data_IF_520761440168
#
_entry.id   IF_520761440168
#
_cell.length_a   1.000
_cell.length_b   1.000
_cell.length_c   1.000
_cell.angle_alpha   90.00
_cell.angle_beta   90.00
_cell.angle_gamma   90.00
#
_symmetry.space_group_name_H-M   'P 1'
#
loop_
_entity.id
_entity.type
_entity.pdbx_description
1 polymer ?
#
# COMPACT_ATOMS: atom_id res chain seq x y z
N UNK A 1 3.18 -29.55 -58.71
CA UNK A 1 3.79 -29.08 -57.46
C UNK A 1 3.78 -28.09 -56.87
N UNK A 2 2.71 -27.82 -55.72
CA UNK A 2 2.34 -26.21 -54.90
C UNK A 2 2.92 -26.27 -54.00
N UNK A 3 3.81 -25.57 -53.55
CA UNK A 3 4.03 -24.93 -52.44
C UNK A 3 3.39 -23.96 -51.75
N UNK A 4 2.72 -24.32 -50.21
CA UNK A 4 2.06 -23.05 -49.53
C UNK A 4 3.44 -22.43 -48.45
N UNK A 5 2.88 -21.59 -48.46
CA UNK A 5 3.55 -20.44 -47.97
C UNK A 5 3.31 -20.64 -46.17
N UNK A 6 4.43 -20.92 -45.25
CA UNK A 6 4.23 -20.20 -43.57
C UNK A 6 4.88 -19.31 -43.80
N UNK A 7 4.21 -18.16 -43.57
CA UNK A 7 5.04 -16.93 -42.95
C UNK A 7 3.78 -15.71 -41.95
N UNK A 8 3.64 -16.35 -40.89
CA UNK A 8 2.97 -15.22 -40.08
C UNK A 8 2.66 -15.75 -38.63
N UNK A 9 3.48 -16.12 -38.00
CA UNK A 9 3.62 -16.28 -36.20
C UNK A 9 4.46 -15.88 -36.21
N UNK A 10 5.65 -14.99 -36.36
CA UNK A 10 6.67 -14.64 -35.29
C UNK A 10 6.47 -13.00 -35.04
N UNK A 11 5.89 -12.40 -35.25
CA UNK A 11 5.57 -10.79 -35.08
C UNK A 11 4.66 -10.37 -33.96
N UNK A 12 4.07 -11.09 -33.39
CA UNK A 12 3.42 -10.90 -32.32
C UNK A 12 4.39 -10.70 -31.36
N UNK A 13 5.51 -11.69 -30.82
CA UNK A 13 6.28 -11.88 -29.36
C UNK A 13 7.06 -10.22 -29.42
N UNK A 14 7.89 -10.16 -30.21
CA UNK A 14 8.31 -8.67 -29.92
C UNK A 14 7.75 -7.35 -29.53
N UNK A 15 6.37 -7.03 -30.46
CA UNK A 15 5.88 -6.29 -29.93
C UNK A 15 5.51 -6.11 -28.12
N UNK A 16 5.29 -7.22 -27.99
CA UNK A 16 4.42 -7.86 -26.37
C UNK A 16 5.85 -7.65 -25.83
N UNK A 17 6.32 -7.92 -25.67
CA UNK A 17 7.87 -8.23 -25.13
C UNK A 17 8.56 -6.66 -24.60
N UNK A 18 8.05 -5.86 -26.04
CA UNK A 18 8.79 -4.02 -25.85
C UNK A 18 7.96 -3.39 -25.17
N UNK A 19 6.33 -3.93 -24.80
CA UNK A 19 5.53 -3.45 -24.39
C UNK A 19 5.79 -3.27 -22.72
N UNK A 20 5.95 -4.68 -22.33
CA UNK A 20 6.28 -5.00 -21.23
C UNK A 20 7.57 -3.94 -20.34
N UNK A 21 8.68 -4.24 -21.26
CA UNK A 21 9.71 -3.33 -21.02
C UNK A 21 9.13 -1.69 -20.90
N UNK A 22 8.87 -1.18 -21.46
CA UNK A 22 8.15 -0.54 -21.39
C UNK A 22 7.60 -0.13 -20.30
N UNK A 23 5.97 -1.02 -19.68
CA UNK A 23 5.42 -1.24 -18.31
C UNK A 23 6.20 -0.79 -17.33
N UNK A 24 7.51 -1.89 -17.13
CA UNK A 24 8.44 -1.93 -16.38
C UNK A 24 8.68 -0.45 -15.97
N UNK A 25 9.29 0.07 -16.82
CA UNK A 25 10.31 1.39 -16.55
C UNK A 25 9.22 2.37 -16.39
N UNK A 26 8.25 2.28 -16.73
CA UNK A 26 7.35 3.51 -16.13
C UNK A 26 7.05 3.13 -14.73
N UNK A 27 6.44 2.32 -14.47
CA UNK A 27 6.22 1.62 -12.73
C UNK A 27 7.86 1.96 -12.27
N UNK A 28 8.92 1.57 -12.54
CA UNK A 28 10.21 2.28 -11.60
C UNK A 28 10.28 3.74 -11.42
N UNK A 29 10.15 4.13 -12.87
CA UNK A 29 10.38 6.05 -13.00
C UNK A 29 9.14 6.31 -12.00
N UNK A 30 7.78 5.75 -11.79
CA UNK A 30 6.67 6.78 -11.11
C UNK A 30 7.18 6.18 -9.33
N UNK A 31 7.40 5.37 -9.25
CA UNK A 31 7.94 4.89 -8.04
C UNK A 31 8.96 5.65 -7.49
N UNK A 32 10.22 5.74 -8.29
CA UNK A 32 11.34 6.31 -8.38
C UNK A 32 11.53 8.00 -7.96
N UNK A 33 10.32 8.56 -8.57
CA UNK A 33 10.46 10.17 -8.66
C UNK A 33 8.64 10.34 -9.05
N UNK A 34 8.21 10.16 -7.65
CA UNK A 34 6.61 10.49 -7.76
C UNK A 34 5.80 11.67 -8.05
N UNK A 35 6.89 12.65 -7.56
CA UNK A 35 6.74 13.73 -8.26
C UNK A 35 5.75 15.17 -7.28
N UNK A 36 5.53 14.58 -6.02
CA UNK A 36 5.08 15.34 -5.12
C UNK A 36 5.08 14.72 -4.04
N UNK A 37 6.47 15.90 -2.55
CA UNK A 37 6.87 15.22 -1.89
C UNK A 37 6.23 15.88 -1.00
N UNK A 38 6.62 15.49 0.57
CA UNK A 38 6.29 16.08 1.79
C UNK A 38 7.19 15.87 2.61
N UNK A 39 7.39 17.18 3.57
CA UNK A 39 8.10 16.87 5.06
C UNK A 39 7.31 15.72 5.55
N UNK A 40 8.36 14.85 6.07
CA UNK A 40 7.60 14.05 7.18
C UNK A 40 7.62 14.48 8.48
N UNK A 41 6.90 15.52 8.37
CA UNK A 41 7.64 16.48 9.55
C UNK A 41 7.70 15.41 11.40
N UNK A 42 8.60 15.46 11.92
CA UNK A 42 9.08 14.25 13.05
C UNK A 42 8.49 12.83 12.05
N UNK A 43 10.09 11.98 12.49
CA UNK A 43 9.38 10.53 12.45
C UNK A 43 8.05 9.96 13.01
N UNK A 44 7.16 9.37 12.29
CA UNK A 44 5.79 9.44 12.72
C UNK A 44 5.94 8.59 13.91
N UNK A 45 5.34 8.21 15.31
CA UNK A 45 5.70 7.38 16.35
C UNK A 45 4.62 6.19 16.15
N UNK A 46 4.51 5.09 16.46
CA UNK A 46 3.56 4.21 16.59
C UNK A 46 3.69 2.74 17.17
N UNK A 47 2.42 2.53 18.20
CA UNK A 47 2.55 1.47 19.01
C UNK A 47 3.35 0.09 18.56
N UNK A 48 4.23 -0.34 19.41
CA UNK A 48 4.99 -1.65 18.98
C UNK A 48 4.46 -2.70 18.35
N UNK A 49 2.86 -2.58 19.38
CA UNK A 49 1.62 -3.61 18.55
C UNK A 49 0.79 -2.61 17.76
N UNK A 50 1.87 -2.63 16.40
CA UNK A 50 1.22 -1.92 14.82
C UNK A 50 -0.36 -2.11 14.69
N UNK A 51 -1.42 -1.66 14.96
CA UNK A 51 -2.51 -1.77 14.98
C UNK A 51 -2.82 -1.44 13.12
N UNK A 52 -3.69 -1.97 12.57
CA UNK A 52 -3.89 -2.20 11.35
C UNK A 52 -4.83 -0.72 11.76
N UNK A 53 -4.35 0.09 10.29
CA UNK A 53 -4.89 1.69 10.21
C UNK A 53 -5.98 1.36 8.91
N UNK A 54 -7.41 1.30 9.22
CA UNK A 54 -8.47 1.05 8.25
C UNK A 54 -8.50 1.85 7.16
N UNK A 55 -7.84 1.02 5.67
CA UNK A 55 -8.53 1.76 4.58
C UNK A 55 -7.17 2.87 4.39
N UNK A 56 -6.50 2.99 4.94
CA UNK A 56 -5.39 4.17 5.03
C UNK A 56 -4.42 3.49 5.12
N UNK A 57 -3.15 3.76 3.46
CA UNK A 57 -2.19 3.10 3.37
C UNK A 57 -1.28 4.07 4.05
N UNK A 58 -0.25 3.52 5.06
CA UNK A 58 0.49 4.57 6.18
C UNK A 58 0.67 5.72 5.68
N UNK A 59 0.71 6.94 6.09
CA UNK A 59 0.91 8.02 5.25
C UNK A 59 2.71 8.51 5.44
N UNK A 60 3.10 7.63 5.56
CA UNK A 60 4.48 7.57 5.61
C UNK A 60 5.42 7.51 4.84
N UNK A 61 4.67 7.58 3.45
CA UNK A 61 5.41 7.50 2.57
C UNK A 61 6.43 8.53 2.20
N UNK A 62 6.07 9.95 2.66
CA UNK A 62 6.93 11.64 2.60
C UNK A 62 6.91 11.68 1.07
N UNK A 63 5.87 10.76 0.57
CA UNK A 63 5.60 11.32 -0.77
C UNK A 63 4.40 10.83 -1.59
N UNK A 64 4.00 11.33 -2.35
CA UNK A 64 2.75 11.48 -3.52
C UNK A 64 2.57 11.49 -4.93
N UNK A 65 1.79 11.19 -5.53
CA UNK A 65 1.79 10.95 -6.90
C UNK A 65 1.62 12.39 -7.87
N UNK A 66 2.27 12.89 -8.38
CA UNK A 66 1.86 14.38 -9.09
C UNK A 66 0.80 14.25 -9.73
N UNK A 67 0.08 15.07 -10.59
CA UNK A 67 -1.20 14.74 -11.47
C UNK A 67 -0.85 14.25 -12.82
N UNK A 68 0.25 14.44 -12.91
CA UNK A 68 1.25 14.16 -14.22
C UNK A 68 1.19 12.32 -14.40
N UNK A 69 1.54 12.61 -12.80
CA UNK A 69 2.01 10.70 -12.91
C UNK A 69 0.70 9.99 -12.24
N UNK A 70 0.10 10.78 -11.81
CA UNK A 70 -1.87 10.13 -11.68
C UNK A 70 -2.66 9.94 -12.67
N UNK A 71 -2.72 10.54 -13.53
CA UNK A 71 -2.66 10.73 -15.13
C UNK A 71 -1.70 9.52 -16.00
N UNK A 72 -0.60 9.56 -15.81
CA UNK A 72 0.36 8.31 -16.34
C UNK A 72 -0.54 6.73 -15.93
N UNK A 73 -0.80 6.85 -15.00
CA UNK A 73 -1.19 5.39 -14.44
C UNK A 73 -2.87 5.14 -14.54
N UNK A 74 -3.33 6.31 -14.77
CA UNK A 74 -4.69 6.03 -15.34
C UNK A 74 -4.93 5.78 -17.10
N UNK A 75 -4.01 6.26 -17.84
CA UNK A 75 -3.73 5.85 -19.22
C UNK A 75 -3.07 4.45 -19.74
N UNK A 76 -2.70 4.15 -18.47
CA UNK A 76 -1.73 2.85 -18.61
C UNK A 76 -2.42 1.56 -17.93
N UNK A 77 -3.24 1.69 -17.15
CA UNK A 77 -3.64 0.63 -15.80
C UNK A 77 -3.28 -0.81 -16.93
N UNK A 78 -3.85 -1.24 -17.59
CA UNK A 78 -3.72 -2.65 -18.11
C UNK A 78 -2.09 -3.39 -18.41
N UNK A 79 -1.39 -2.18 -18.82
CA UNK A 79 0.05 -2.96 -18.56
C UNK A 79 0.58 -2.49 -17.43
N UNK A 80 0.56 -1.68 -16.96
CA UNK A 80 0.93 -1.76 -15.42
C UNK A 80 0.06 -2.63 -14.46
N UNK A 81 -1.18 -2.79 -14.66
CA UNK A 81 -0.99 -3.54 -13.92
C UNK A 81 -0.70 -5.01 -13.99
N UNK A 82 -0.09 -5.46 -15.52
CA UNK A 82 0.30 -6.61 -15.31
C UNK A 82 2.03 -6.61 -15.13
N UNK A 83 2.54 -5.50 -15.35
CA UNK A 83 4.10 -5.13 -14.45
C UNK A 83 3.92 -5.26 -13.30
N UNK A 84 2.64 -4.98 -12.26
CA UNK A 84 2.97 -4.92 -11.12
C UNK A 84 2.96 -6.38 -10.51
N UNK A 85 1.90 -7.36 -11.24
CA UNK A 85 1.88 -8.51 -10.76
C UNK A 85 2.97 -9.43 -10.93
N UNK A 86 4.15 -8.89 -12.36
CA UNK A 86 5.28 -9.89 -12.51
C UNK A 86 6.10 -9.02 -11.26
N UNK A 87 6.31 -7.75 -10.85
CA UNK A 87 7.01 -6.97 -9.91
C UNK A 87 6.75 -7.68 -8.28
N UNK A 88 5.38 -7.97 -7.98
CA UNK A 88 5.11 -8.05 -6.69
C UNK A 88 5.68 -9.80 -6.32
N UNK A 89 5.46 -10.52 -7.71
CA UNK A 89 6.68 -12.29 -7.51
C UNK A 89 8.14 -11.67 -7.03
N UNK A 90 8.80 -10.75 -8.27
CA UNK A 90 10.31 -10.82 -7.80
C UNK A 90 10.59 -9.89 -6.49
N UNK A 91 9.41 -9.84 -5.87
CA UNK A 91 10.30 -9.22 -4.58
C UNK A 91 11.51 -9.91 -3.93
N UNK A 92 12.34 -9.80 -3.29
CA UNK A 92 13.15 -10.12 -2.41
C UNK A 92 13.27 -9.66 -1.52
N UNK A 93 12.74 -9.80 -0.28
CA UNK A 93 12.91 -9.09 1.60
C UNK A 93 14.65 -9.55 1.92
N UNK A 94 15.45 -10.27 1.06
CA UNK A 94 16.55 -10.10 1.53
C UNK A 94 17.94 -9.02 0.83
N UNK A 95 17.51 -8.27 -0.10
CA UNK A 95 18.15 -7.85 -0.94
C UNK A 95 18.07 -6.70 -0.27
N UNK A 96 19.11 -5.71 -0.20
CA UNK A 96 19.51 -4.31 0.18
C UNK A 96 18.59 -3.40 -0.89
N UNK A 97 17.45 -2.67 -0.09
CA UNK A 97 17.10 -1.05 -0.83
C UNK A 97 17.93 -0.25 -1.27
N UNK A 98 17.65 0.58 -2.28
CA UNK A 98 18.67 1.13 -3.28
C UNK A 98 17.93 2.31 -3.04
N UNK A 99 18.22 3.57 -2.79
CA UNK A 99 17.88 4.93 -2.46
C UNK A 99 17.68 5.10 -3.95
N UNK A 100 16.84 5.67 -4.17
CA UNK A 100 16.72 6.20 -5.71
C UNK A 100 17.36 7.71 -5.84
N UNK A 101 17.71 7.98 -7.48
CA UNK A 101 18.08 9.18 -7.78
C UNK A 101 17.43 10.38 -7.12
N UNK A 102 17.68 11.71 -6.93
CA UNK A 102 17.09 12.87 -6.45
C UNK A 102 16.02 13.40 -7.55
N UNK A 103 14.76 13.40 -7.42
CA UNK A 103 13.99 14.26 -8.61
C UNK A 103 14.10 15.73 -8.81
N UNK A 104 14.92 15.99 -10.09
CA UNK A 104 15.43 17.09 -10.35
C UNK A 104 14.42 17.58 -10.73
N UNK A 105 13.24 17.32 -10.99
CA UNK A 105 12.07 18.05 -11.61
C UNK A 105 11.42 19.02 -10.92
N UNK A 106 11.47 18.70 -9.65
CA UNK A 106 10.55 19.57 -8.63
C UNK A 106 11.87 20.54 -8.21
N UNK A 107 12.73 20.61 -8.46
CA UNK A 107 13.94 21.68 -7.90
C UNK A 107 13.72 23.21 -8.35
N UNK A 108 13.31 23.61 -7.50
CA UNK A 108 12.98 25.13 -7.31
C UNK A 108 11.64 25.67 -6.90
N UNK A 109 10.46 24.54 -7.04
CA UNK A 109 9.53 24.63 -6.27
C UNK A 109 9.60 24.79 -4.80
N UNK A 110 8.90 25.46 -3.73
CA UNK A 110 9.22 25.50 -2.17
C UNK A 110 8.54 24.28 -1.72
N UNK A 111 8.48 22.88 -2.75
CA UNK A 111 8.34 21.88 -1.86
C UNK A 111 9.68 21.37 -0.28
N UNK A 112 8.76 21.28 0.95
CA UNK A 112 9.60 21.07 1.97
C UNK A 112 9.58 19.83 1.67
N UNK A 113 9.11 18.60 1.43
CA UNK A 113 10.34 17.30 1.59
C UNK A 113 11.14 17.03 0.55
N UNK A 114 11.98 16.65 1.16
CA UNK A 114 13.20 15.70 0.44
C UNK A 114 12.14 14.37 -0.90
N UNK A 115 13.19 15.29 -2.07
CA UNK A 115 12.73 14.81 -3.43
C UNK A 115 13.16 13.90 -3.46
N UNK A 116 13.24 12.08 -2.86
CA UNK A 116 13.37 11.10 -3.27
C UNK A 116 11.73 9.89 -2.96
N UNK A 117 11.54 9.83 -4.19
CA UNK A 117 10.59 8.56 -4.41
C UNK A 117 11.40 7.04 -3.57
N UNK A 118 10.97 6.02 -3.64
CA UNK A 118 11.01 4.79 -3.07
C UNK A 118 12.08 3.68 -4.39
N UNK A 119 12.43 2.60 -3.84
CA UNK A 119 13.38 1.31 -4.30
C UNK A 119 12.23 0.68 -5.37
N UNK A 120 12.21 0.93 -6.36
CA UNK A 120 11.09 -0.03 -7.49
C UNK A 120 11.32 -1.33 -7.13
N UNK A 121 12.19 -1.56 -6.93
CA UNK A 121 12.39 -3.41 -6.65
C UNK A 121 12.27 -3.88 -5.04
N UNK A 122 11.53 -2.98 -4.13
CA UNK A 122 11.36 -3.05 -3.25
C UNK A 122 9.49 -3.20 -3.12
N UNK A 123 9.33 -3.80 -1.44
CA UNK A 123 7.92 -3.68 -1.71
C UNK A 123 8.18 -2.11 -0.55
N UNK A 124 7.27 -1.39 -0.84
CA UNK A 124 7.17 -0.22 -0.32
C UNK A 124 5.43 0.85 -0.67
N UNK A 125 5.36 1.95 0.07
CA UNK A 125 4.14 2.58 0.01
C UNK A 125 3.27 2.75 -0.89
N UNK A 126 4.22 3.16 -2.35
CA UNK A 126 3.79 3.84 -3.52
C UNK A 126 3.34 2.78 -4.83
N UNK A 127 4.08 1.73 -4.37
CA UNK A 127 3.82 0.40 -4.92
C UNK A 127 2.40 -0.55 -4.51
N UNK A 128 1.99 -0.14 -3.03
CA UNK A 128 0.58 -0.43 -2.56
C UNK A 128 -0.35 0.82 -2.64
N UNK A 129 0.00 1.96 -2.88
CA UNK A 129 -0.89 3.00 -3.70
C UNK A 129 -1.53 3.15 -4.95
N UNK A 130 -0.33 2.58 -6.09
CA UNK A 130 -0.56 2.52 -7.10
C UNK A 130 -1.50 1.22 -7.43
N UNK A 131 -1.55 0.09 -6.78
CA UNK A 131 -1.79 -0.81 -6.91
C UNK A 131 -3.65 -0.52 -6.14
N UNK A 132 -3.70 0.29 -5.66
CA UNK A 132 -5.18 0.87 -4.98
C UNK A 132 -5.77 2.36 -6.33
N UNK A 133 -5.03 2.84 -6.50
CA UNK A 133 -5.00 4.01 -7.84
C UNK A 133 -5.62 3.43 -8.75
N UNK A 134 -5.07 2.17 -9.02
CA UNK A 134 -5.80 1.15 -10.42
C UNK A 134 -6.87 0.44 -10.43
N UNK A 135 -7.36 0.34 -9.04
CA UNK A 135 -8.06 -0.63 -8.64
C UNK A 135 -7.29 -2.08 -9.09
N UNK A 136 -6.40 -2.73 -8.74
CA UNK A 136 -5.27 -3.77 -9.13
C UNK A 136 -6.34 -4.95 -8.74
N UNK A 137 -7.28 -5.60 -8.78
CA UNK A 137 -7.74 -6.89 -7.64
C UNK A 137 -7.68 -8.15 -8.50
N UNK A 138 -7.04 -8.04 -9.96
CA UNK A 138 -5.97 -8.87 -10.45
C UNK A 138 -4.68 -9.01 -10.16
N UNK A 139 -4.36 -8.50 -9.44
CA UNK A 139 -3.06 -8.51 -8.64
C UNK A 139 -3.21 -9.39 -7.35
N UNK A 140 -4.61 -9.58 -6.25
CA UNK A 140 -4.65 -9.80 -5.11
C UNK A 140 -4.19 -11.40 -5.08
N UNK A 141 -3.97 -12.57 -5.92
CA UNK A 141 -3.18 -13.65 -5.76
C UNK A 141 -2.16 -13.41 -5.41
N UNK A 142 -1.12 -12.04 -5.87
CA UNK A 142 0.48 -11.78 -6.12
C UNK A 142 0.91 -11.18 -4.83
N UNK A 143 -0.39 -10.36 -4.55
CA UNK A 143 -0.38 -10.08 -3.25
C UNK A 143 -0.57 -10.88 -1.69
N UNK A 144 -1.47 -11.97 -1.95
CA UNK A 144 -1.37 -12.67 -0.91
C UNK A 144 -0.28 -13.31 -1.01
N UNK A 145 0.54 -14.04 -1.80
CA UNK A 145 2.15 -14.41 -2.36
C UNK A 145 2.80 -13.69 -1.57
N UNK A 146 2.86 -12.49 -1.56
CA UNK A 146 3.59 -11.58 -1.04
C UNK A 146 4.23 -11.46 0.66
N UNK A 147 2.43 -11.31 0.51
CA UNK A 147 2.00 -11.70 2.13
C UNK A 147 2.91 -12.21 2.84
N UNK A 148 2.56 -13.56 2.29
CA UNK A 148 3.07 -15.20 2.82
C UNK A 148 4.35 -15.04 3.06
N UNK A 149 5.23 -14.37 2.02
CA UNK A 149 6.43 -14.29 1.96
C UNK A 149 7.13 -13.42 3.13
N UNK A 150 6.40 -12.41 3.46
CA UNK A 150 6.67 -11.17 4.99
C UNK A 150 6.49 -12.23 5.71
N UNK A 151 5.03 -12.47 5.99
CA UNK A 151 4.88 -13.07 6.98
C UNK A 151 5.99 -14.67 7.88
N UNK A 152 6.68 -15.31 6.71
CA UNK A 152 7.09 -16.01 6.81
C UNK A 152 8.68 -15.33 7.03
N UNK A 153 9.43 -14.50 6.68
CA UNK A 153 10.74 -13.87 6.67
C UNK A 153 10.26 -12.89 8.40
N UNK A 154 9.27 -12.52 8.98
CA UNK A 154 9.63 -11.92 9.91
C UNK A 154 9.49 -12.87 11.02
N UNK A 155 8.78 -13.88 11.04
CA UNK A 155 8.40 -15.42 11.89
C UNK A 155 10.23 -15.64 11.82
N UNK A 156 10.86 -16.36 10.67
CA UNK A 156 12.12 -16.52 10.55
C UNK A 156 12.89 -15.63 11.29
N UNK A 157 13.07 -14.27 11.41
CA UNK A 157 13.63 -13.17 12.11
C UNK A 157 13.65 -13.04 13.74
N UNK A 158 12.47 -13.82 13.82
CA UNK A 158 11.76 -13.66 15.17
C UNK A 158 12.61 -14.77 16.15
N UNK A 159 12.41 -16.32 15.52
CA UNK A 159 12.63 -17.35 16.11
C UNK A 159 14.61 -17.30 15.70
N UNK A 160 15.13 -16.79 14.59
CA UNK A 160 16.57 -16.90 14.85
C UNK A 160 17.64 -15.86 15.27
N UNK A 161 18.36 -15.43 15.51
CA UNK A 161 18.91 -13.95 15.64
C UNK A 161 19.83 -13.62 14.90
N UNK A 162 20.00 -14.69 13.75
CA UNK A 162 21.20 -14.88 13.09
C UNK A 162 20.55 -14.40 11.72
N UNK A 163 19.58 -14.57 11.51
CA UNK A 163 18.41 -14.53 10.37
C UNK A 163 17.99 -12.59 9.94
N UNK A 164 18.72 -12.03 8.92
CA UNK A 164 18.01 -11.02 9.04
C UNK A 164 16.84 -10.48 8.84
N UNK A 165 16.09 -9.40 9.59
CA UNK A 165 14.37 -9.05 9.01
C UNK A 165 14.48 -8.86 7.86
N UNK A 166 13.53 -9.13 6.87
CA UNK A 166 12.83 -8.58 6.01
C UNK A 166 13.19 -7.33 5.72
N UNK A 167 13.92 -6.72 4.22
CA UNK A 167 13.95 -4.95 4.05
C UNK A 167 12.45 -4.72 3.58
N UNK A 168 12.16 -3.61 3.76
CA UNK A 168 11.18 -2.92 3.29
C UNK A 168 11.79 -1.45 3.08
N UNK A 169 11.08 -0.82 2.20
CA UNK A 169 11.58 0.38 1.82
C UNK A 169 10.43 1.49 1.98
N UNK A 170 11.01 2.96 2.44
CA UNK A 170 10.00 4.13 2.33
C UNK A 170 8.42 3.93 3.39
N UNK A 171 8.70 3.18 4.21
CA UNK A 171 8.17 3.67 5.28
C UNK A 171 8.64 4.41 6.43
N UNK A 172 8.58 5.63 6.60
CA UNK A 172 9.01 6.73 8.01
C UNK A 172 8.36 7.11 9.14
N UNK A 173 8.31 5.34 9.83
CA UNK A 173 7.56 5.32 10.84
C UNK A 173 8.22 4.75 11.89
N UNK A 174 8.29 5.02 13.54
CA UNK A 174 9.27 4.27 14.78
C UNK A 174 8.14 3.91 15.45
N UNK A 175 8.93 3.02 16.46
CA UNK A 175 7.91 2.40 17.53
C UNK A 175 8.24 3.30 18.63
N UNK A 176 6.62 4.01 18.88
CA UNK A 176 6.33 4.96 20.47
C UNK A 176 7.44 4.33 21.49
N UNK A 177 7.75 5.05 22.17
CA UNK A 177 8.66 4.82 23.23
C UNK A 177 9.88 3.94 23.05
N UNK A 178 10.61 4.29 21.72
CA UNK A 178 11.97 3.76 21.12
C UNK A 178 12.54 4.78 21.71
N UNK A 179 13.15 5.08 23.28
CA UNK A 179 13.63 6.64 23.35
C UNK A 179 15.38 5.77 22.88
N UNK A 180 16.30 6.81 22.05
CA UNK A 180 17.49 6.75 21.87
C UNK A 180 18.19 6.63 23.21
N UNK A 181 18.73 4.67 23.07
CA UNK A 181 19.54 4.68 24.22
C UNK A 181 21.32 4.86 23.46
N UNK A 182 21.71 5.26 23.16
CA UNK A 182 23.71 5.33 22.75
C UNK A 182 24.42 4.47 23.28
N UNK A 183 23.63 3.56 24.44
CA UNK A 183 24.13 2.31 24.46
C UNK A 183 24.22 1.12 23.73
N UNK A 184 22.79 1.13 23.06
CA UNK A 184 21.83 0.15 21.91
C UNK A 184 22.89 -0.45 21.39
N UNK A 185 23.66 -1.13 21.13
CA UNK A 185 24.52 -2.21 19.57
C UNK A 185 24.11 -1.88 18.62
N UNK A 186 24.43 -1.74 17.74
CA UNK A 186 23.67 -0.94 16.36
C UNK A 186 22.92 -1.47 15.75
N UNK A 187 23.64 -3.10 15.98
CA UNK A 187 23.03 -3.83 15.54
C UNK A 187 21.41 -4.37 15.97
N UNK A 188 21.83 -4.67 17.15
CA UNK A 188 20.65 -4.68 17.77
C UNK A 188 19.36 -3.75 17.71
N UNK A 189 19.49 -2.23 17.21
CA UNK A 189 18.84 -1.43 16.73
C UNK A 189 18.25 -1.74 15.56
N UNK A 190 18.65 -1.62 14.20
CA UNK A 190 18.34 -2.26 13.51
C UNK A 190 17.32 -3.26 13.39
N UNK A 191 17.89 -4.10 13.69
CA UNK A 191 17.10 -5.87 14.18
C UNK A 191 15.64 -5.54 14.12
N UNK A 192 15.75 -4.27 15.90
CA UNK A 192 14.10 -3.95 16.47
C UNK A 192 13.98 -3.30 15.25
N UNK A 193 14.36 -1.79 14.36
CA UNK A 193 13.57 -1.28 13.73
C UNK A 193 13.50 -1.96 12.33
N UNK A 194 14.00 -3.24 11.61
CA UNK A 194 13.52 -3.78 10.50
C UNK A 194 12.58 -4.32 10.60
N UNK A 195 12.35 -5.28 12.13
CA UNK A 195 11.39 -6.01 12.19
C UNK A 195 10.29 -5.42 12.76
N UNK A 196 9.86 -3.98 13.13
CA UNK A 196 8.91 -2.86 13.36
C UNK A 196 8.59 -2.65 11.91
N UNK A 197 9.53 -2.32 10.90
CA UNK A 197 9.47 -1.91 9.42
C UNK A 197 9.07 -2.91 8.72
N UNK A 198 8.91 -4.25 8.78
CA UNK A 198 8.57 -5.06 8.02
C UNK A 198 7.24 -5.43 8.54
N UNK A 199 6.48 -5.21 10.16
CA UNK A 199 5.56 -5.42 10.76
C UNK A 199 4.20 -4.52 9.54
N UNK A 200 4.99 -3.18 10.11
CA UNK A 200 4.22 -2.10 9.40
C UNK A 200 3.76 -2.33 8.21
N UNK A 201 5.08 -2.26 6.76
CA UNK A 201 4.77 -3.15 5.60
C UNK A 201 3.75 -4.11 5.39
N UNK A 202 3.73 -5.16 6.16
CA UNK A 202 2.75 -6.58 6.53
C UNK A 202 1.67 -5.73 6.77
N UNK A 203 1.03 -4.85 7.33
CA UNK A 203 0.22 -4.44 7.78
C UNK A 203 -0.84 -3.74 6.88
N UNK A 204 0.15 -2.79 6.30
CA UNK A 204 -0.27 -2.11 4.79
C UNK A 204 -0.36 -2.88 3.84
N UNK A 205 0.19 -4.19 3.28
CA UNK A 205 -0.07 -4.79 2.32
C UNK A 205 -1.75 -5.45 2.73
N UNK A 206 -1.77 -5.96 3.76
CA UNK A 206 -3.24 -6.61 3.99
C UNK A 206 -3.99 -5.79 4.06
N UNK A 207 -4.33 -4.50 4.80
CA UNK A 207 -5.30 -3.27 4.01
C UNK A 207 -5.35 -2.78 2.88
N UNK A 208 -4.11 -3.25 2.16
CA UNK A 208 -4.16 -3.11 0.65
C UNK A 208 -5.30 -3.98 -0.05
N UNK A 209 -5.23 -5.22 0.35
CA UNK A 209 -6.30 -6.40 -0.01
C UNK A 209 -7.47 -6.34 0.44
N UNK A 210 -7.55 -5.50 2.36
CA UNK A 210 -8.76 -5.44 2.13
C UNK A 210 -9.61 -4.08 1.42
N UNK A 211 -8.84 -3.15 1.41
CA UNK A 211 -9.27 -2.22 0.51
C UNK A 211 -10.18 -2.04 -0.77
N UNK A 212 -9.01 -2.92 -1.36
CA UNK A 212 -9.37 -3.31 -2.81
C UNK A 212 -10.68 -4.26 -3.08
N UNK A 213 -10.89 -5.15 -2.24
CA UNK A 213 -12.21 -6.04 -1.91
C UNK A 213 -13.43 -5.16 -1.44
N UNK A 214 -12.99 -4.20 -0.61
CA UNK A 214 -14.36 -3.25 -0.07
C UNK A 214 -14.27 -2.14 -0.93
N UNK A 215 -13.61 -1.89 -2.16
CA UNK A 215 -14.01 -0.73 -3.36
C UNK A 215 -14.95 -1.92 -4.07
N UNK A 216 -14.52 -3.05 -4.21
CA UNK A 216 -15.59 -3.91 -5.43
C UNK A 216 -16.79 -4.18 -4.71
N UNK A 217 -16.99 -4.00 -3.30
CA UNK A 217 -18.35 -4.07 -2.33
C UNK A 217 -18.25 -5.36 -2.26
N UNK A 218 -17.39 -5.86 -2.28
CA UNK A 218 -17.66 -7.60 -2.36
C UNK A 218 -18.00 -8.47 -0.87
N UNK A 219 -19.51 -8.96 -0.92
CA UNK A 219 -19.83 -9.11 0.29
C UNK A 219 -19.34 -10.20 1.08
N UNK A 220 -18.81 -10.71 0.96
CA UNK A 220 -17.88 -11.97 2.25
C UNK A 220 -16.81 -10.99 2.74
N UNK A 221 -16.31 -9.94 2.36
CA UNK A 221 -15.17 -9.22 3.19
C UNK A 221 -16.22 -8.33 4.06
N UNK A 222 -17.04 -7.57 3.71
CA UNK A 222 -18.10 -6.97 3.90
C UNK A 222 -19.08 -7.77 5.14
N UNK A 223 -18.88 -8.50 5.42
CA UNK A 223 -19.05 -9.19 6.57
C UNK A 223 -17.81 -9.75 7.66
N UNK A 224 -17.02 -9.83 7.06
CA UNK A 224 -15.84 -9.67 8.25
C UNK A 224 -16.23 -8.52 9.79
N UNK A 225 -14.81 -9.12 10.65
CA UNK A 225 -14.68 -8.30 12.19
C UNK A 225 -14.51 -7.28 11.96
N UNK A 226 -13.36 -7.25 10.65
CA UNK A 226 -12.46 -5.84 10.45
C UNK A 226 -13.49 -4.91 10.07
N UNK A 227 -14.20 -5.10 8.84
CA UNK A 227 -15.26 -3.84 8.42
C UNK A 227 -16.12 -3.93 9.52
N UNK A 228 -16.26 -4.62 10.11
CA UNK A 228 -17.83 -4.64 11.72
C UNK A 228 -17.11 -3.37 12.79
N UNK A 229 -15.43 -3.82 12.77
CA UNK A 229 -14.70 -2.50 13.65
C UNK A 229 -14.30 -1.44 12.97
N UNK A 230 -14.16 -1.34 11.58
CA UNK A 230 -14.11 -0.32 11.23
C UNK A 230 -14.99 0.52 10.92
N UNK A 231 -16.67 0.57 10.41
CA UNK A 231 -17.97 0.92 11.03
C UNK A 231 -17.89 1.15 12.03
N UNK A 232 -18.01 0.59 13.38
CA UNK A 232 -18.08 1.24 15.10
C UNK A 232 -17.33 1.95 14.78
N UNK A 233 -15.99 2.72 14.18
CA UNK A 233 -14.73 3.36 14.89
C UNK A 233 -15.33 4.86 14.08
N UNK A 234 -16.02 4.46 12.76
CA UNK A 234 -16.68 5.71 12.29
C UNK A 234 -17.80 6.18 12.82
N UNK A 235 -18.54 5.34 13.82
CA UNK A 235 -19.50 6.14 14.16
C UNK A 235 -19.13 6.61 15.63
N UNK A 236 -17.99 5.99 15.88
CA UNK A 236 -17.68 6.66 17.21
C UNK A 236 -17.15 8.09 16.98
N UNK A 237 -16.31 8.40 15.55
CA UNK A 237 -15.53 9.45 15.39
C UNK A 237 -16.71 10.62 15.11
N UNK A 238 -17.90 10.01 14.42
CA UNK A 238 -19.13 10.57 14.38
C UNK A 238 -19.60 11.35 15.21
N UNK A 239 -19.73 10.29 16.37
CA UNK A 239 -20.73 10.86 17.49
C UNK A 239 -19.55 12.32 18.44
N UNK A 240 -18.22 11.72 18.26
CA UNK A 240 -17.35 12.71 18.86
C UNK A 240 -17.77 14.49 18.14
N UNK A 241 -17.45 14.12 17.03
CA UNK A 241 -17.90 15.27 16.20
C UNK A 241 -19.04 16.24 15.77
N UNK A 242 -20.47 15.36 16.09
CA UNK A 242 -21.68 15.34 16.50
C UNK A 242 -22.30 15.62 14.74
N UNK A 243 -21.59 14.64 13.63
CA UNK A 243 -22.29 14.37 13.17
C UNK A 243 -23.24 13.53 12.63
N UNK A 244 -24.20 12.94 13.00
CA UNK A 244 -25.61 11.90 13.29
C UNK A 244 -26.09 12.87 12.59
N UNK A 245 -26.33 14.34 13.17
CA UNK A 245 -27.80 14.94 12.15
C UNK A 245 -27.87 14.77 11.20
N UNK A 246 -26.59 14.23 9.70
CA UNK A 246 -26.85 14.01 8.65
C UNK A 246 -27.45 12.63 8.57
N UNK A 247 -28.89 12.65 8.22
CA UNK A 247 -29.46 11.60 7.54
C UNK A 247 -28.82 11.00 6.00
N UNK A 248 -29.05 9.76 5.91
CA UNK A 248 -28.84 9.21 4.32
C UNK A 248 -28.88 9.70 3.02
N UNK A 249 -29.92 10.40 3.18
CA UNK A 249 -30.81 11.41 2.03
C UNK A 249 -30.28 12.77 2.04
N UNK A 250 -29.26 13.53 3.29
CA UNK A 250 -28.82 14.50 3.13
C UNK A 250 -27.51 14.83 2.24
N UNK A 251 -27.65 16.11 1.72
CA UNK A 251 -26.05 16.66 1.15
C UNK A 251 -25.33 16.60 2.41
N UNK A 252 -24.01 16.38 2.59
CA UNK A 252 -23.05 16.70 3.27
C UNK A 252 -22.25 17.90 2.60
N UNK A 253 -22.22 18.49 3.84
CA UNK A 253 -20.84 19.97 3.24
C UNK A 253 -19.54 19.26 3.31
N UNK A 254 -19.21 19.51 2.50
CA UNK A 254 -17.74 19.27 2.09
C UNK A 254 -16.43 19.63 3.62
N UNK A 255 -17.07 20.52 4.30
CA UNK A 255 -16.34 21.33 5.83
C UNK A 255 -17.20 21.86 6.86
N UNK A 256 -17.12 21.29 7.81
CA UNK A 256 -17.67 21.68 9.20
C UNK A 256 -16.62 22.33 10.12
N UNK A 257 -16.62 23.40 10.77
CA UNK A 257 -15.85 23.43 11.77
C UNK A 257 -14.47 23.78 11.31
N UNK A 258 -13.87 23.67 10.17
CA UNK A 258 -12.56 23.64 9.49
C UNK A 258 -12.16 21.86 9.09
N UNK A 259 -13.01 21.30 9.25
CA UNK A 259 -12.81 19.87 9.17
C UNK A 259 -13.31 19.22 7.32
N UNK A 260 -12.77 18.61 7.14
CA UNK A 260 -13.06 18.11 5.74
C UNK A 260 -13.74 17.20 6.03
N UNK A 261 -14.95 16.82 5.79
CA UNK A 261 -16.04 15.68 5.78
C UNK A 261 -16.45 14.62 4.30
N UNK A 262 -16.60 13.95 4.57
CA UNK A 262 -16.92 12.53 3.97
C UNK A 262 -18.15 11.74 4.41
N UNK A 263 -18.86 11.08 3.29
CA UNK A 263 -19.65 9.99 3.68
C UNK A 263 -19.20 8.51 3.47
N UNK A 264 -19.03 7.93 3.74
CA UNK A 264 -18.22 6.63 3.84
C UNK A 264 -19.44 5.60 2.40
N UNK A 265 -18.93 5.38 1.41
CA UNK A 265 -20.29 5.13 0.15
C UNK A 265 -20.33 3.81 0.25
N UNK A 266 -20.10 2.82 1.18
CA UNK A 266 -20.68 1.13 1.39
C UNK A 266 -21.55 1.28 3.03
N UNK A 267 -21.00 2.08 3.73
CA UNK A 267 -21.79 1.99 5.46
C UNK A 267 -22.97 3.48 5.36
N UNK A 268 -22.42 4.15 4.39
CA UNK A 268 -23.54 5.60 4.73
C UNK A 268 -23.06 6.07 5.74
N UNK A 269 -22.41 6.12 6.92
CA UNK A 269 -21.52 6.86 7.81
C UNK A 269 -20.91 8.17 7.12
N UNK A 270 -21.60 9.20 7.76
CA UNK A 270 -20.24 10.48 7.57
C UNK A 270 -19.29 10.89 8.68
N UNK A 271 -18.24 10.76 8.45
CA UNK A 271 -17.21 11.40 9.07
C UNK A 271 -16.04 12.05 8.83
N UNK A 272 -14.85 12.63 8.84
CA UNK A 272 -14.14 13.46 8.64
C UNK A 272 -13.53 12.35 7.77
N UNK A 273 -13.03 13.17 6.66
CA UNK A 273 -12.24 12.62 5.02
C UNK A 273 -11.05 12.13 5.67
N UNK A 274 -10.34 12.58 6.56
CA UNK A 274 -9.08 11.93 6.93
C UNK A 274 -9.39 10.81 8.22
N UNK A 275 -10.28 10.66 8.46
CA UNK A 275 -10.32 9.78 9.63
C UNK A 275 -9.31 8.21 9.75
N UNK A 276 -8.90 8.16 10.58
CA UNK A 276 -7.67 6.98 10.44
C UNK A 276 -8.62 6.44 11.89
N UNK A 277 -9.22 5.07 11.55
CA UNK A 277 -9.47 4.41 12.76
C UNK A 277 -8.75 2.94 12.90
N UNK A 278 -8.42 3.24 14.08
CA UNK A 278 -7.36 2.32 14.37
C UNK A 278 -8.11 0.67 15.13
N UNK A 279 -7.64 -0.21 14.16
CA UNK A 279 -7.67 -1.32 14.87
C UNK A 279 -6.92 -2.55 14.74
N UNK A 280 -6.58 -2.77 16.43
CA UNK A 280 -6.13 -3.96 16.93
C UNK A 280 -5.78 -5.00 15.95
N UNK A 281 -4.25 -5.15 15.54
CA UNK A 281 -3.95 -6.43 14.73
C UNK A 281 -4.17 -7.76 15.14
N UNK A 282 -4.70 -8.63 15.05
CA UNK A 282 -4.89 -10.36 15.12
C UNK A 282 -4.94 -11.10 14.22
N UNK A 283 -4.51 -12.17 14.31
CA UNK A 283 -4.23 -13.03 13.31
C UNK A 283 -5.51 -13.67 12.51
N UNK A 284 -6.81 -13.68 13.27
CA UNK A 284 -7.67 -14.24 12.98
C UNK A 284 -8.27 -13.27 11.54
N UNK A 285 -8.42 -11.58 12.22
CA UNK A 285 -8.67 -10.53 11.40
C UNK A 285 -7.64 -10.91 10.02
N UNK A 286 -6.53 -11.37 10.14
CA UNK A 286 -5.65 -11.47 9.12
C UNK A 286 -5.86 -12.52 8.39
N UNK A 287 -6.14 -13.72 8.60
CA UNK A 287 -7.34 -15.19 8.32
C UNK A 287 -8.55 -14.74 7.45
N UNK A 288 -9.26 -13.86 8.49
CA UNK A 288 -10.95 -13.44 7.47
C UNK A 288 -10.39 -12.06 6.18
N UNK A 289 -9.49 -11.44 6.47
CA UNK A 289 -9.45 -10.74 4.62
C UNK A 289 -8.38 -11.91 3.83
N UNK A 290 -7.88 -12.55 3.99
CA UNK A 290 -7.12 -13.87 3.25
C UNK A 290 -8.39 -14.29 2.31
N UNK A 291 -9.28 -14.99 3.98
CA UNK A 291 -10.34 -16.46 3.12
C UNK A 291 -10.94 -15.19 2.26
N UNK A 292 -11.27 -14.18 2.52
CA UNK A 292 -11.96 -13.41 1.33
C UNK A 292 -11.62 -13.67 0.33
N UNK A 293 -10.24 -13.00 0.25
CA UNK A 293 -9.46 -12.47 -0.72
C UNK A 293 -9.25 -13.89 -1.80
N UNK A 294 -9.16 -15.00 -1.06
CA UNK A 294 -8.90 -16.05 -1.46
C UNK A 294 -10.28 -16.77 -2.35
N UNK A 295 -11.21 -16.49 -1.50
CA UNK A 295 -12.79 -16.62 -2.27
C UNK A 295 -12.86 -16.03 -3.80
N UNK A 296 -12.58 -14.44 -3.48
CA UNK A 296 -12.46 -13.83 -4.75
C UNK A 296 -11.93 -14.02 -5.94
N UNK A 297 -10.97 -14.51 -5.87
CA UNK A 297 -9.60 -14.98 -6.69
C UNK A 297 -10.85 -16.45 -7.15
N UNK A 298 -10.99 -16.98 -6.29
CA UNK A 298 -11.32 -18.43 -7.04
C UNK A 298 -12.99 -18.10 -7.69
N UNK A 299 -13.55 -16.78 -7.54
CA UNK A 299 -14.72 -16.46 -8.05
C UNK A 299 -14.51 -15.78 -9.37
N UNK A 300 -13.64 -15.53 -9.50
CA UNK A 300 -12.79 -14.36 -10.40
C UNK A 300 -11.22 -14.62 -11.41
N UNK A 301 -10.97 -16.38 -11.85
CA UNK A 301 -9.82 -16.90 -12.70
C UNK A 301 -9.34 -15.50 -13.73
#
# INVERSE_FOLDING_TARGET
>A
MKLLPIACLVFSFAASFAKESQASKLLDQIISQPGSYSQVCDVMMMPQDVPYRAFQISDFAGASFSEKNQNLLRKNRDILVKSIRERLLEIDFSREAKQPAEDLSVKGEEGDGDPYGADPQSLNPLLLDIILQLNATEALPELLAIEGKIVAAIAKAKDDASAKPPVTYGWFVNPEGSEYDENEPEAKRERRLGLFQARVAQRDLVMTIAKLMRKEKYEPYLKTKLEAAYVKGLKEDAKEFKFPQFSQSDVVPNEIEGEEIERDEISGVTNRKYTTVSIPYTRESRDEIRAAAQKWIAAHP
#
